data_IF_822316337054
#
_entry.id   IF_822316337054
#
_cell.length_a   1.000
_cell.length_b   1.000
_cell.length_c   1.000
_cell.angle_alpha   90.00
_cell.angle_beta   90.00
_cell.angle_gamma   90.00
#
_symmetry.space_group_name_H-M   'P 1'
#
loop_
_entity.id
_entity.type
_entity.pdbx_description
1 polymer ?
#
# COMPACT_ATOMS: atom_id res chain seq x y z
N UNK A 1 -16.44 41.64 -7.53
CA UNK A 1 -15.79 40.61 -7.63
C UNK A 1 -14.58 40.31 -7.63
N UNK A 2 -13.81 40.80 -6.93
CA UNK A 2 -11.67 41.06 -7.04
C UNK A 2 -11.30 39.45 -7.85
N UNK A 3 -10.84 39.74 -8.77
CA UNK A 3 -10.29 38.70 -9.18
C UNK A 3 -8.30 38.60 -8.51
N UNK A 4 -8.25 37.69 -7.87
CA UNK A 4 -7.54 36.72 -7.33
C UNK A 4 -6.38 36.70 -7.99
N UNK A 5 -5.22 37.35 -8.44
CA UNK A 5 -4.29 37.40 -9.18
C UNK A 5 -3.44 36.27 -8.05
N UNK A 6 -2.99 35.17 -8.52
CA UNK A 6 -2.48 34.04 -7.95
C UNK A 6 -0.84 34.51 -8.19
N UNK A 7 -0.07 34.34 -7.01
CA UNK A 7 1.27 34.71 -7.37
C UNK A 7 1.92 33.10 -7.57
N UNK A 8 3.50 33.37 -7.46
CA UNK A 8 4.17 32.16 -8.49
C UNK A 8 4.33 30.78 -7.48
N UNK A 9 4.02 31.10 -5.95
CA UNK A 9 3.87 30.30 -4.93
C UNK A 9 2.71 29.47 -5.53
N UNK A 10 1.26 30.00 -5.28
CA UNK A 10 0.08 29.64 -5.52
C UNK A 10 -0.08 29.03 -6.56
N UNK A 11 0.58 29.08 -7.67
CA UNK A 11 1.10 28.41 -9.07
C UNK A 11 1.65 27.44 -8.90
N UNK A 12 2.81 27.27 -8.61
CA UNK A 12 3.76 25.75 -7.57
C UNK A 12 2.85 25.03 -6.86
N UNK A 13 1.73 25.57 -6.21
CA UNK A 13 1.09 24.76 -5.08
C UNK A 13 -0.19 24.09 -5.73
N UNK A 14 -0.63 25.06 -6.65
CA UNK A 14 -1.66 24.42 -7.59
C UNK A 14 -0.75 23.31 -8.60
N UNK A 15 0.57 23.12 -9.43
CA UNK A 15 0.71 22.13 -9.89
C UNK A 15 1.09 21.12 -9.47
N UNK A 16 1.74 21.08 -8.02
CA UNK A 16 1.81 20.24 -6.86
C UNK A 16 0.50 19.55 -6.87
N UNK A 17 -0.48 20.24 -6.10
CA UNK A 17 -1.83 19.28 -5.93
C UNK A 17 -2.91 18.92 -6.98
N UNK A 18 -2.55 19.56 -8.48
CA UNK A 18 -2.71 18.50 -9.85
C UNK A 18 -1.98 17.63 -10.38
N UNK A 19 -0.63 17.63 -9.76
CA UNK A 19 0.12 16.29 -9.97
C UNK A 19 0.10 15.19 -9.18
N UNK A 20 -0.57 15.44 -8.09
CA UNK A 20 -0.80 14.50 -6.87
C UNK A 20 -2.24 14.11 -7.12
N UNK A 21 -3.00 14.74 -8.08
CA UNK A 21 -4.39 14.13 -8.55
C UNK A 21 -4.70 13.99 -9.68
N UNK A 22 -3.64 13.48 -10.86
CA UNK A 22 -3.35 13.06 -11.64
C UNK A 22 -2.98 11.86 -11.63
N UNK A 23 -2.32 11.05 -10.57
CA UNK A 23 -1.59 9.55 -10.98
C UNK A 23 -3.36 8.58 -10.95
N UNK A 24 -3.30 8.41 -11.96
CA UNK A 24 -4.97 7.13 -11.84
C UNK A 24 -4.76 6.04 -11.12
N UNK A 25 -5.60 5.43 -11.10
CA UNK A 25 -5.63 4.48 -9.49
C UNK A 25 -4.90 2.94 -10.14
N UNK A 26 -4.50 2.70 -11.60
CA UNK A 26 -4.12 2.00 -12.03
C UNK A 26 -2.37 2.34 -12.39
N UNK A 27 -1.87 3.61 -12.10
CA UNK A 27 -0.73 3.78 -11.89
C UNK A 27 0.10 3.43 -10.62
N UNK A 28 -1.44 4.44 -9.46
CA UNK A 28 -1.01 3.95 -8.09
C UNK A 28 -0.73 3.00 -7.84
N UNK A 29 -1.62 1.49 -8.12
CA UNK A 29 -1.66 -0.21 -7.90
C UNK A 29 -0.11 -0.53 -8.71
N UNK A 30 0.08 -0.34 -9.93
CA UNK A 30 1.24 -0.62 -10.35
C UNK A 30 2.60 -0.23 -8.98
N UNK A 31 2.19 1.25 -8.83
CA UNK A 31 3.68 1.49 -7.88
C UNK A 31 3.90 1.17 -6.33
N UNK A 32 2.41 0.59 -5.72
CA UNK A 32 2.42 0.10 -4.80
C UNK A 32 2.84 -1.23 -5.02
N UNK A 33 2.71 -2.16 -5.69
CA UNK A 33 2.80 -3.34 -6.28
C UNK A 33 4.32 -4.06 -6.13
N UNK A 34 5.19 -2.75 -7.39
CA UNK A 34 6.24 -2.42 -7.47
C UNK A 34 7.03 -2.45 -6.01
N UNK A 35 6.40 -1.81 -5.08
CA UNK A 35 7.30 -0.90 -4.01
C UNK A 35 7.02 -2.33 -2.82
N UNK A 36 6.03 -2.85 -2.77
CA UNK A 36 5.54 -4.08 -1.73
C UNK A 36 6.44 -5.19 -2.21
N UNK A 37 6.45 -5.25 -3.48
CA UNK A 37 7.25 -7.13 -3.77
C UNK A 37 8.71 -6.65 -3.08
N UNK A 38 9.19 -5.58 -2.91
CA UNK A 38 10.73 -5.11 -2.85
C UNK A 38 11.17 -4.98 -0.89
N UNK A 39 9.66 -5.75 -0.59
CA UNK A 39 9.49 -5.73 1.04
C UNK A 39 9.68 -7.02 1.53
N UNK A 40 11.11 -7.97 2.23
CA UNK A 40 11.24 -8.75 2.82
C UNK A 40 10.46 -9.23 3.70
N UNK A 41 9.27 -8.34 4.51
CA UNK A 41 8.60 -8.61 5.70
C UNK A 41 7.44 -9.19 4.69
N UNK A 42 6.80 -8.88 3.72
CA UNK A 42 5.58 -9.51 2.67
C UNK A 42 5.90 -10.41 1.73
N UNK A 43 5.27 -11.78 2.77
CA UNK A 43 5.60 -12.78 2.03
C UNK A 43 4.37 -12.88 1.23
N UNK A 44 3.01 -12.29 0.90
CA UNK A 44 2.68 -12.52 -0.22
C UNK A 44 1.39 -11.25 -0.20
N UNK A 45 0.91 -10.63 -1.72
CA UNK A 45 0.66 -9.93 -1.79
C UNK A 45 -0.74 -9.87 -2.70
N UNK A 46 -1.89 -9.96 -2.53
CA UNK A 46 -2.66 -10.02 -3.48
C UNK A 46 -3.75 -9.24 -4.32
N UNK A 47 -3.66 -8.53 -5.18
CA UNK A 47 -5.11 -7.66 -5.30
C UNK A 47 -6.11 -8.33 -5.74
N UNK A 48 -7.51 -7.73 -4.76
CA UNK A 48 -8.66 -8.26 -4.54
C UNK A 48 -9.63 -7.38 -5.08
N UNK A 49 -11.20 -8.38 -4.63
CA UNK A 49 -12.28 -7.26 -5.06
C UNK A 49 -12.61 -6.93 -3.69
N UNK A 50 -13.24 -5.90 -3.39
CA UNK A 50 -14.22 -6.05 -1.97
C UNK A 50 -13.57 -4.57 -1.63
N UNK A 51 -13.90 -4.06 -0.18
CA UNK A 51 -13.38 -2.96 0.52
C UNK A 51 -11.57 -2.34 0.04
N UNK A 52 -11.37 -3.59 0.12
CA UNK A 52 -9.81 -3.18 -0.14
C UNK A 52 -9.21 -3.63 -1.68
N UNK A 53 -8.20 -2.92 -1.66
CA UNK A 53 -7.37 -2.93 -3.26
C UNK A 53 -6.22 -4.10 -3.03
N UNK A 54 -5.84 -4.31 -1.87
CA UNK A 54 -4.78 -5.00 -1.36
C UNK A 54 -5.29 -5.73 -0.19
N UNK A 55 -4.27 -7.32 -0.04
CA UNK A 55 -4.51 -7.77 0.97
C UNK A 55 -2.95 -8.01 0.59
N UNK A 56 -2.39 -8.42 2.17
CA UNK A 56 -0.72 -8.41 2.67
C UNK A 56 -0.62 -9.20 3.59
N UNK A 57 -0.06 -10.66 3.37
CA UNK A 57 0.29 -11.45 4.68
C UNK A 57 2.02 -11.04 4.58
N UNK A 58 1.85 -10.27 5.84
CA UNK A 58 3.45 -9.95 6.66
C UNK A 58 3.88 -10.76 7.86
N UNK A 59 5.12 -10.88 7.58
CA UNK A 59 5.74 -11.48 9.27
C UNK A 59 6.35 -10.26 9.25
N UNK A 60 6.47 -10.59 10.91
CA UNK A 60 7.83 -9.38 11.16
C UNK A 60 7.69 -10.21 12.95
N UNK A 61 8.81 -9.84 13.43
CA UNK A 61 9.39 -10.61 14.65
C UNK A 61 8.37 -10.47 16.16
N UNK A 62 8.06 -8.94 15.92
CA UNK A 62 7.17 -8.50 16.91
C UNK A 62 6.51 -6.99 16.64
N UNK A 63 5.58 -6.44 17.67
CA UNK A 63 4.83 -5.79 17.48
C UNK A 63 5.69 -3.82 17.12
N UNK A 64 7.00 -3.44 17.68
CA UNK A 64 7.61 -2.72 17.50
C UNK A 64 8.33 -2.63 15.86
N UNK A 65 8.52 -3.63 15.40
CA UNK A 65 8.96 -4.07 13.59
C UNK A 65 7.51 -4.11 12.99
N UNK A 66 6.25 -4.63 13.58
CA UNK A 66 5.33 -4.11 13.00
C UNK A 66 5.06 -2.55 12.57
N UNK A 67 4.83 -1.61 13.82
CA UNK A 67 4.78 -0.37 13.58
C UNK A 67 5.64 0.29 12.90
N UNK A 68 7.00 0.04 13.12
CA UNK A 68 7.86 0.35 12.06
C UNK A 68 7.75 0.40 10.58
N UNK A 69 7.18 -0.75 10.31
CA UNK A 69 7.11 -1.15 9.35
C UNK A 69 6.01 -0.65 8.48
N UNK A 70 4.92 -0.05 9.07
CA UNK A 70 3.92 0.77 8.66
C UNK A 70 4.20 2.08 8.76
N UNK A 71 4.80 2.55 9.46
CA UNK A 71 4.82 3.85 9.31
C UNK A 71 5.89 4.47 8.70
N UNK A 72 6.98 3.18 8.40
CA UNK A 72 8.37 3.91 7.32
C UNK A 72 8.17 3.23 6.24
N UNK A 73 7.27 2.37 5.43
CA UNK A 73 7.06 1.82 4.18
C UNK A 73 5.60 1.97 3.71
N UNK A 74 4.56 1.29 4.62
CA UNK A 74 3.02 1.32 4.27
C UNK A 74 2.81 2.57 4.15
N UNK A 75 2.59 3.45 5.21
CA UNK A 75 2.39 4.86 4.98
C UNK A 75 2.88 5.89 4.09
N UNK A 76 3.70 5.34 3.58
CA UNK A 76 4.89 6.33 2.67
C UNK A 76 4.08 6.43 1.22
N UNK A 77 3.72 4.96 1.12
CA UNK A 77 2.88 4.58 0.07
C UNK A 77 2.24 5.54 -0.35
N UNK A 78 1.71 6.50 -1.43
CA UNK A 78 0.73 7.33 -2.02
C UNK A 78 -0.13 6.29 -1.95
N UNK A 79 -1.54 6.53 -1.78
CA UNK A 79 -2.59 5.93 -2.50
C UNK A 79 -3.29 5.29 -1.24
N UNK A 80 -2.15 5.17 -0.44
CA UNK A 80 -2.95 3.96 0.59
C UNK A 80 -4.03 4.68 1.82
N UNK A 81 -5.66 4.90 1.70
CA UNK A 81 -6.11 5.84 2.41
C UNK A 81 -6.56 4.82 4.20
N UNK A 82 -6.46 4.10 3.94
CA UNK A 82 -7.25 3.36 5.07
C UNK A 82 -6.09 1.69 5.43
N UNK A 83 -5.39 1.61 6.88
CA UNK A 83 -5.04 0.03 6.70
C UNK A 83 -5.96 -0.70 7.83
N UNK A 84 -5.90 -1.71 7.28
CA UNK A 84 -6.71 -2.81 8.38
C UNK A 84 -5.50 -3.93 8.41
N UNK A 85 -5.45 -4.57 9.62
CA UNK A 85 -4.72 -5.44 9.78
C UNK A 85 -4.86 -6.11 11.04
N UNK A 86 -5.25 -8.06 10.73
CA UNK A 86 -5.71 -8.73 11.64
C UNK A 86 -4.15 -9.60 11.74
N UNK A 87 -3.89 -9.79 13.29
CA UNK A 87 -2.99 -10.66 13.83
C UNK A 87 -3.27 -11.92 14.10
N UNK A 88 -2.17 -13.05 13.96
CA UNK A 88 -3.19 -14.70 13.97
C UNK A 88 -2.33 -14.54 15.04
N UNK A 89 -3.55 -15.56 15.80
CA UNK A 89 -3.31 -15.84 17.28
C UNK A 89 -3.06 -16.77 17.58
N UNK A 90 -3.50 -17.64 16.78
CA UNK A 90 -2.24 -19.48 16.05
C UNK A 90 -2.11 -19.65 15.05
N UNK A 91 -0.89 -20.00 14.61
CA UNK A 91 -0.88 -20.65 13.43
C UNK A 91 -1.60 -22.39 13.40
N UNK A 92 -2.97 -22.48 12.93
CA UNK A 92 -3.37 -23.62 12.30
C UNK A 92 -2.73 -24.49 11.20
N UNK A 93 -2.49 -23.65 10.53
CA UNK A 93 -1.72 -24.58 9.37
C UNK A 93 -0.80 -23.26 8.37
N UNK A 94 0.39 -23.96 8.04
CA UNK A 94 0.94 -23.22 6.93
C UNK A 94 1.86 -23.94 5.77
N UNK A 95 0.82 -24.30 4.94
CA UNK A 95 1.62 -25.10 3.68
C UNK A 95 2.22 -24.48 2.80
N UNK A 96 3.16 -24.56 2.05
CA UNK A 96 3.83 -24.12 1.16
C UNK A 96 3.51 -24.87 -0.06
N UNK A 97 3.29 -26.49 -0.38
CA UNK A 97 2.99 -27.34 -0.54
C UNK A 97 1.44 -26.99 -1.24
N UNK A 98 1.41 -26.90 -2.60
CA UNK A 98 0.30 -27.30 -3.67
C UNK A 98 0.29 -28.44 -3.93
N UNK A 99 -0.75 -28.96 -3.69
CA UNK A 99 -1.65 -30.59 -4.12
C UNK A 99 -1.76 -30.83 -5.25
N UNK A 100 -0.42 -30.93 -6.28
CA UNK A 100 -0.83 -31.08 -7.49
C UNK A 100 -1.40 -32.80 -7.53
N UNK A 101 -2.41 -32.89 -7.63
CA UNK A 101 -3.14 -34.39 -7.59
C UNK A 101 -2.00 -34.76 -8.78
N UNK A 102 -1.80 -36.49 -7.95
CA UNK A 102 -1.49 -37.24 -8.59
C UNK A 102 -2.05 -37.66 -10.38
N UNK A 103 -1.77 -36.92 -11.23
CA UNK A 103 -2.73 -37.77 -12.46
C UNK A 103 -2.59 -39.27 -12.33
#
# INVERSE_FOLDING_TARGET
>A
MKQVELDKLDQRILVILQQDGRISNQQLAEQIEQQVSSYPEVLQCFAVTGNADFVLRVIVPDMASYDRFLNEKIFTLQGIAQVNSNFALREIKNTQTIPLGSA
#
